data_IF_970743778785
#
_entry.id   IF_970743778785
#
_cell.length_a   1.000
_cell.length_b   1.000
_cell.length_c   1.000
_cell.angle_alpha   90.00
_cell.angle_beta   90.00
_cell.angle_gamma   90.00
#
_symmetry.space_group_name_H-M   'P 1'
#
loop_
_entity.id
_entity.type
_entity.pdbx_description
1 polymer ?
#
# COMPACT_ATOMS: atom_id res chain seq x y z
N UNK A 1 52.05 -13.90 60.39
CA UNK A 1 53.46 -13.99 59.66
C UNK A 1 53.12 -14.81 58.45
N UNK A 2 53.64 -14.30 57.20
CA UNK A 2 54.46 -14.35 55.88
C UNK A 2 54.09 -15.02 54.85
N UNK A 3 53.67 -13.40 53.68
CA UNK A 3 53.53 -13.71 52.79
C UNK A 3 53.87 -14.74 51.89
N UNK A 4 53.05 -15.58 51.18
CA UNK A 4 53.98 -15.98 49.87
C UNK A 4 53.37 -15.45 48.45
N UNK A 5 53.63 -14.50 47.93
CA UNK A 5 52.75 -14.17 46.41
C UNK A 5 53.16 -15.17 45.26
N UNK A 6 51.93 -15.43 45.07
CA UNK A 6 52.58 -16.19 43.07
C UNK A 6 52.05 -15.50 42.04
N UNK A 7 52.34 -14.85 41.30
CA UNK A 7 52.18 -14.54 39.91
C UNK A 7 51.27 -15.09 39.11
N UNK A 8 50.38 -14.30 38.58
CA UNK A 8 49.20 -14.98 37.01
C UNK A 8 49.47 -13.47 36.48
N UNK A 9 50.56 -14.02 35.55
CA UNK A 9 50.75 -13.48 34.09
C UNK A 9 50.44 -14.92 33.54
N UNK A 10 49.53 -15.11 33.04
CA UNK A 10 49.45 -15.69 31.85
C UNK A 10 47.69 -16.07 31.13
N UNK A 11 46.69 -15.08 30.78
CA UNK A 11 45.68 -15.45 30.50
C UNK A 11 44.84 -13.77 29.45
N UNK A 12 45.81 -13.32 28.48
CA UNK A 12 45.04 -12.27 27.74
C UNK A 12 45.87 -11.87 26.54
N UNK A 13 45.41 -13.14 25.36
CA UNK A 13 44.99 -12.89 24.33
C UNK A 13 44.35 -13.73 23.50
N UNK A 14 43.16 -13.75 23.24
CA UNK A 14 41.89 -14.33 22.59
C UNK A 14 40.70 -13.43 22.66
N UNK A 15 40.52 -12.54 22.87
CA UNK A 15 38.77 -12.07 22.10
C UNK A 15 38.39 -11.05 21.04
N UNK A 16 39.96 -10.71 20.72
CA UNK A 16 39.40 -9.28 19.97
C UNK A 16 39.34 -9.73 18.55
N UNK A 17 39.59 -10.79 17.94
CA UNK A 17 39.50 -11.76 16.43
C UNK A 17 37.92 -11.92 15.82
N UNK A 18 37.60 -12.39 16.86
CA UNK A 18 36.46 -13.19 16.86
C UNK A 18 34.71 -11.63 16.91
N UNK A 19 35.80 -10.80 17.71
CA UNK A 19 34.61 -9.27 17.53
C UNK A 19 34.49 -8.65 16.47
N UNK A 20 35.62 -8.69 15.72
CA UNK A 20 35.98 -8.00 14.51
C UNK A 20 35.35 -8.03 12.73
N UNK A 21 35.66 -9.92 13.26
CA UNK A 21 34.69 -10.69 12.20
C UNK A 21 33.23 -10.44 12.38
N UNK A 22 32.61 -10.68 13.26
CA UNK A 22 31.34 -10.45 13.35
C UNK A 22 30.84 -9.45 12.79
N UNK A 23 31.25 -8.38 13.59
CA UNK A 23 30.94 -7.17 13.33
C UNK A 23 31.25 -6.16 11.47
N UNK A 24 32.66 -7.33 10.83
CA UNK A 24 32.63 -6.87 9.32
C UNK A 24 31.27 -7.48 8.87
N UNK A 25 31.15 -8.79 9.35
CA UNK A 25 30.10 -10.02 8.80
C UNK A 25 28.56 -9.28 8.68
N UNK A 26 28.12 -8.72 9.77
CA UNK A 26 26.98 -8.29 9.95
C UNK A 26 27.18 -7.11 9.58
N UNK A 27 28.08 -5.69 9.24
CA UNK A 27 28.11 -4.96 8.46
C UNK A 27 27.77 -5.35 6.65
N UNK A 28 28.48 -6.22 6.45
CA UNK A 28 28.62 -6.44 5.18
C UNK A 28 27.12 -7.00 4.75
N UNK A 29 26.55 -7.64 5.65
CA UNK A 29 24.96 -8.39 5.16
C UNK A 29 24.05 -7.19 5.13
N UNK A 30 24.35 -6.24 6.01
CA UNK A 30 23.42 -5.03 6.24
C UNK A 30 23.70 -3.99 5.04
N UNK A 31 24.66 -3.88 4.98
CA UNK A 31 25.38 -3.11 3.31
C UNK A 31 24.49 -3.85 2.14
N UNK A 32 24.94 -5.36 2.47
CA UNK A 32 24.32 -5.92 0.66
C UNK A 32 22.74 -5.69 0.93
N UNK A 33 22.02 -6.20 1.97
CA UNK A 33 20.28 -5.76 2.07
C UNK A 33 20.02 -4.26 1.66
N UNK A 34 20.64 -3.46 2.24
CA UNK A 34 20.33 -2.20 1.81
C UNK A 34 20.68 -1.32 0.71
N UNK A 35 22.06 -2.15 -0.16
CA UNK A 35 22.16 -1.90 -1.37
C UNK A 35 20.82 -2.70 -2.19
N UNK A 36 20.96 -3.47 -2.26
CA UNK A 36 19.82 -4.52 -2.98
C UNK A 36 18.43 -4.02 -2.85
N UNK A 37 17.83 -3.12 -1.72
CA UNK A 37 16.73 -2.55 -1.56
C UNK A 37 16.83 -1.42 -1.90
N UNK A 38 17.92 -0.77 -2.24
CA UNK A 38 18.32 0.93 -2.55
C UNK A 38 18.46 0.32 -4.17
N UNK A 39 18.77 -0.44 -4.76
CA UNK A 39 18.87 -1.44 -6.15
C UNK A 39 17.72 -1.33 -6.38
N UNK A 40 16.90 -1.85 -6.30
CA UNK A 40 15.52 -2.32 -6.14
C UNK A 40 14.64 -1.30 -6.55
N UNK A 41 14.60 -0.35 -5.87
CA UNK A 41 14.07 0.78 -5.59
C UNK A 41 14.08 1.71 -6.64
N UNK A 42 15.45 1.90 -6.94
CA UNK A 42 15.68 2.70 -8.16
C UNK A 42 15.59 2.25 -9.52
N UNK A 43 15.70 0.83 -9.77
CA UNK A 43 15.20 0.52 -10.77
C UNK A 43 13.71 0.10 -11.39
N UNK A 44 13.12 0.25 -10.12
CA UNK A 44 11.50 0.16 -10.35
C UNK A 44 10.81 1.32 -10.82
N UNK A 45 12.26 2.57 -10.45
CA UNK A 45 11.10 4.10 -10.84
C UNK A 45 11.33 3.88 -12.61
N UNK A 46 12.61 3.54 -13.24
CA UNK A 46 12.15 3.48 -14.53
C UNK A 46 11.20 2.64 -15.19
N UNK A 47 10.81 1.67 -15.00
CA UNK A 47 9.83 0.86 -15.27
C UNK A 47 8.55 1.22 -15.72
N UNK A 48 8.13 1.71 -14.54
CA UNK A 48 6.85 2.66 -14.09
C UNK A 48 6.96 4.31 -14.28
N UNK A 49 8.01 5.13 -14.65
CA UNK A 49 8.19 5.83 -15.51
C UNK A 49 7.51 5.96 -17.09
N UNK A 50 6.90 5.59 -17.60
CA UNK A 50 5.32 5.56 -18.44
C UNK A 50 4.61 6.08 -18.28
N UNK A 51 4.76 7.33 -17.48
CA UNK A 51 3.07 8.12 -17.10
C UNK A 51 2.78 8.00 -18.68
N UNK A 52 1.70 7.03 -18.99
CA UNK A 52 0.66 8.05 -19.44
C UNK A 52 0.55 9.30 -19.34
N UNK A 53 0.63 9.73 -19.71
CA UNK A 53 0.08 11.52 -19.48
C UNK A 53 -1.34 11.03 -20.25
N UNK A 54 -2.10 11.14 -18.84
CA UNK A 54 -3.70 11.45 -19.22
C UNK A 54 -3.72 12.79 -20.16
N UNK A 55 -4.89 12.40 -20.93
CA UNK A 55 -4.86 13.89 -21.75
C UNK A 55 -5.73 14.60 -20.98
N UNK A 56 -5.39 15.56 -21.35
CA UNK A 56 -5.80 16.81 -20.23
C UNK A 56 -7.19 17.26 -21.10
N UNK A 57 -8.08 16.41 -20.30
CA UNK A 57 -9.27 16.76 -20.38
C UNK A 57 -10.23 17.87 -19.05
N UNK A 58 -11.20 19.06 -19.70
CA UNK A 58 -11.42 19.75 -18.96
C UNK A 58 -12.48 18.93 -17.83
N UNK A 59 -12.24 19.24 -16.65
CA UNK A 59 -13.20 19.07 -16.01
C UNK A 59 -13.82 19.16 -15.24
N UNK A 60 -15.20 19.32 -14.86
CA UNK A 60 -16.44 19.52 -14.52
C UNK A 60 -16.32 19.69 -13.36
N UNK A 61 -15.48 20.16 -12.33
CA UNK A 61 -15.28 19.94 -10.87
C UNK A 61 -15.91 21.06 -9.88
N UNK A 62 -16.19 21.13 -8.92
CA UNK A 62 -16.63 22.03 -7.69
C UNK A 62 -15.76 21.94 -6.59
N UNK A 63 -14.69 22.69 -6.54
CA UNK A 63 -14.52 22.98 -4.90
C UNK A 63 -15.07 23.75 -4.00
N UNK A 64 -15.12 23.38 -2.89
CA UNK A 64 -16.05 24.40 -1.80
C UNK A 64 -15.10 24.06 -0.67
N UNK A 65 -15.01 25.25 0.12
CA UNK A 65 -14.39 24.94 1.26
C UNK A 65 -15.62 24.81 2.72
N UNK A 66 -15.26 24.08 3.30
CA UNK A 66 -15.89 23.33 4.11
C UNK A 66 -15.48 23.21 5.50
N UNK A 67 -15.18 23.98 6.86
CA UNK A 67 -14.52 23.64 7.79
C UNK A 67 -15.36 22.82 8.58
N UNK A 68 -14.59 21.90 9.31
CA UNK A 68 -15.30 21.27 10.28
C UNK A 68 -14.32 20.93 12.16
N UNK A 69 -15.30 21.21 12.93
CA UNK A 69 -14.28 21.30 14.34
C UNK A 69 -13.73 19.70 14.37
N UNK A 70 -13.20 19.41 15.20
CA UNK A 70 -12.20 18.45 15.41
C UNK A 70 -12.87 17.38 15.86
N UNK A 71 -14.07 17.61 16.67
CA UNK A 71 -15.16 16.24 17.16
C UNK A 71 -15.78 15.88 15.67
N UNK A 72 -16.17 16.79 15.12
CA UNK A 72 -17.32 16.25 13.84
C UNK A 72 -16.42 15.76 12.79
N UNK A 73 -15.01 15.93 12.76
CA UNK A 73 -13.99 15.11 12.52
C UNK A 73 -13.96 13.45 12.24
N UNK A 74 -13.93 13.31 13.96
CA UNK A 74 -13.29 12.06 15.06
C UNK A 74 -14.82 11.38 14.18
N UNK A 75 -16.11 11.77 14.73
CA UNK A 75 -17.27 11.60 14.47
C UNK A 75 -17.68 10.64 13.47
N UNK A 76 -17.02 11.40 12.03
CA UNK A 76 -16.61 10.92 10.76
C UNK A 76 -16.08 9.85 10.46
N UNK A 77 -15.03 10.07 11.04
CA UNK A 77 -14.14 8.55 10.89
C UNK A 77 -14.25 7.77 11.76
N UNK A 78 -15.10 7.60 12.96
CA UNK A 78 -15.71 6.64 13.60
C UNK A 78 -16.82 5.64 12.84
N UNK A 79 -18.07 6.53 12.12
CA UNK A 79 -18.58 6.08 11.69
C UNK A 79 -18.84 5.99 10.22
N UNK A 80 -17.50 5.99 9.45
CA UNK A 80 -17.06 5.12 8.45
C UNK A 80 -17.34 6.45 7.07
N UNK A 81 -18.13 7.52 7.09
CA UNK A 81 -18.20 8.85 6.75
C UNK A 81 -17.15 9.32 5.99
N UNK A 82 -15.95 9.85 6.64
CA UNK A 82 -14.89 9.88 6.47
C UNK A 82 -13.95 8.95 6.01
N UNK A 83 -14.01 8.36 4.59
CA UNK A 83 -13.09 7.38 4.65
C UNK A 83 -11.71 7.98 4.35
N UNK A 84 -10.93 7.40 5.33
CA UNK A 84 -9.50 7.56 5.20
C UNK A 84 -8.57 5.84 4.35
N UNK A 85 -8.10 6.20 3.04
CA UNK A 85 -7.98 4.96 2.46
C UNK A 85 -6.95 3.87 2.94
N UNK A 86 -7.41 2.50 3.13
CA UNK A 86 -6.64 1.90 3.72
C UNK A 86 -4.85 1.56 4.09
N UNK A 87 -4.61 1.86 2.31
CA UNK A 87 -3.16 2.45 2.35
C UNK A 87 -2.24 3.54 2.53
N UNK A 88 -3.30 4.28 2.50
CA UNK A 88 -2.91 5.44 3.26
C UNK A 88 -2.64 5.28 5.19
N UNK A 89 -3.00 4.11 5.51
CA UNK A 89 -2.58 4.17 7.08
C UNK A 89 -1.47 3.53 7.19
N UNK A 90 -0.76 3.86 6.16
CA UNK A 90 1.13 4.34 6.16
C UNK A 90 1.09 4.89 7.44
N UNK A 91 0.77 5.28 7.99
CA UNK A 91 1.23 6.14 8.85
C UNK A 91 2.72 6.28 9.62
N UNK A 92 3.26 7.05 9.20
CA UNK A 92 4.84 7.32 8.85
C UNK A 92 5.26 8.13 9.60
N UNK A 93 4.14 9.12 10.53
CA UNK A 93 4.67 10.03 11.53
C UNK A 93 5.27 9.69 12.76
N UNK A 94 6.14 10.41 13.41
CA UNK A 94 6.43 9.47 14.68
C UNK A 94 5.81 10.26 15.10
N UNK A 95 5.94 10.23 16.82
CA UNK A 95 4.97 10.44 18.19
C UNK A 95 5.49 12.26 18.39
N UNK A 96 6.56 12.50 18.19
CA UNK A 96 7.00 13.87 18.27
C UNK A 96 6.09 15.19 17.13
N UNK A 97 6.11 14.68 16.16
CA UNK A 97 5.96 15.43 15.01
C UNK A 97 3.61 15.13 15.03
N UNK A 98 3.41 14.07 15.57
CA UNK A 98 1.87 14.01 15.71
C UNK A 98 1.52 14.79 16.72
N UNK A 99 2.37 14.86 18.37
CA UNK A 99 2.21 15.89 18.89
C UNK A 99 2.62 17.24 19.34
N UNK A 100 3.69 17.90 17.72
CA UNK A 100 3.28 19.14 17.74
C UNK A 100 2.05 19.53 16.78
N UNK A 101 1.32 18.84 16.02
CA UNK A 101 0.42 19.08 15.37
C UNK A 101 -0.99 19.00 16.60
N UNK A 102 -1.06 18.61 17.18
CA UNK A 102 -1.74 18.54 18.70
C UNK A 102 -1.91 19.94 19.18
N UNK A 103 -0.73 19.75 19.84
CA UNK A 103 -0.08 21.11 20.52
C UNK A 103 -0.83 22.30 19.23
N UNK A 104 -0.58 22.34 18.02
CA UNK A 104 -0.61 23.81 17.34
C UNK A 104 -2.84 23.88 17.36
N UNK A 105 -2.96 22.75 17.35
CA UNK A 105 -4.44 22.73 17.41
C UNK A 105 -5.09 23.19 18.76
N UNK A 106 -4.25 23.09 19.92
CA UNK A 106 -4.51 23.11 21.14
C UNK A 106 -4.58 24.94 21.33
N UNK A 107 -2.93 25.55 20.65
CA UNK A 107 -2.87 26.84 20.68
C UNK A 107 -3.43 27.70 19.51
N UNK A 108 -4.82 27.20 18.70
CA UNK A 108 -5.35 27.56 17.83
C UNK A 108 -4.47 28.06 16.67
N UNK A 109 -3.47 27.43 16.68
CA UNK A 109 -2.12 27.84 15.77
C UNK A 109 -2.98 27.29 14.02
N UNK A 110 -3.09 27.80 13.22
CA UNK A 110 -3.45 27.21 11.83
C UNK A 110 -2.33 26.74 11.49
N UNK A 111 -3.13 25.46 11.00
CA UNK A 111 -2.94 23.68 10.29
C UNK A 111 -2.95 23.72 8.87
N UNK A 112 -2.10 23.37 8.10
CA UNK A 112 -2.35 23.38 6.51
C UNK A 112 -3.98 22.13 5.85
N UNK A 113 -4.94 23.18 5.63
CA UNK A 113 -5.78 22.92 4.59
C UNK A 113 -5.57 20.75 4.43
N UNK A 114 -6.91 20.24 4.69
CA UNK A 114 -7.42 19.22 3.99
C UNK A 114 -8.38 18.77 2.98
N UNK A 115 -8.12 18.19 2.11
CA UNK A 115 -8.50 18.20 0.97
C UNK A 115 -9.22 16.66 1.04
N UNK A 116 -10.45 16.96 0.60
CA UNK A 116 -11.69 15.89 0.63
C UNK A 116 -12.54 15.81 -0.78
N UNK A 117 -12.71 14.66 -1.19
CA UNK A 117 -13.46 13.99 -2.29
C UNK A 117 -14.58 13.63 -2.22
N UNK A 118 -15.50 14.54 -2.29
CA UNK A 118 -17.31 13.98 -2.13
C UNK A 118 -17.62 13.03 -3.03
N UNK A 119 -17.96 11.73 -2.27
CA UNK A 119 -18.28 10.55 -3.70
C UNK A 119 -19.61 10.31 -3.40
N UNK A 120 -20.70 9.91 -4.35
CA UNK A 120 -21.89 9.35 -3.79
C UNK A 120 -22.43 9.34 -2.42
N UNK A 121 -23.74 9.94 -2.01
CA UNK A 121 -24.18 9.70 -0.93
C UNK A 121 -23.27 10.53 0.15
N UNK A 122 -22.65 11.58 0.05
CA UNK A 122 -21.86 12.34 1.37
C UNK A 122 -21.27 11.63 1.92
N UNK A 123 -20.46 11.26 1.19
CA UNK A 123 -18.87 10.59 1.79
C UNK A 123 -17.98 10.70 1.91
N UNK A 124 -16.88 11.30 2.34
CA UNK A 124 -15.71 11.79 2.05
C UNK A 124 -14.77 10.78 1.37
N UNK A 125 -13.79 10.92 1.04
CA UNK A 125 -12.90 10.70 0.65
C UNK A 125 -11.07 11.21 0.91
N UNK A 126 -10.77 11.05 1.58
CA UNK A 126 -9.06 12.25 2.16
C UNK A 126 -8.30 11.67 0.65
N UNK A 127 -8.14 12.93 0.59
CA UNK A 127 -7.63 13.43 -0.79
C UNK A 127 -5.59 13.94 -0.16
N UNK A 128 -6.02 14.68 0.62
CA UNK A 128 -4.14 15.15 1.91
C UNK A 128 -5.05 15.36 2.79
N UNK A 129 -4.18 15.53 3.89
CA UNK A 129 -4.53 15.41 5.32
C UNK A 129 -3.97 14.21 6.20
N UNK A 130 -4.29 13.35 5.29
CA UNK A 130 -4.20 11.81 5.75
C UNK A 130 -3.32 11.82 7.75
N UNK A 131 -2.43 12.18 7.16
CA UNK A 131 -1.16 11.99 8.16
C UNK A 131 -1.70 12.61 9.71
N UNK A 132 -2.31 14.26 9.28
CA UNK A 132 -2.78 14.83 10.10
C UNK A 132 -4.33 14.50 11.13
N UNK A 133 -5.24 14.20 9.65
CA UNK A 133 -6.12 13.49 10.49
C UNK A 133 -6.11 12.39 11.38
N UNK A 134 -5.14 11.34 11.08
CA UNK A 134 -4.86 9.91 11.96
C UNK A 134 -3.91 10.30 13.28
N UNK A 135 -3.26 11.70 13.65
CA UNK A 135 -2.96 11.66 14.33
C UNK A 135 -4.06 12.73 15.48
N UNK A 136 -5.07 13.27 14.68
CA UNK A 136 -5.91 13.47 15.48
C UNK A 136 -6.91 12.53 16.08
N UNK A 137 -7.06 11.76 15.39
CA UNK A 137 -7.70 10.59 15.59
C UNK A 137 -7.11 9.21 16.71
N UNK A 138 -5.68 9.23 16.62
CA UNK A 138 -4.92 8.31 17.33
C UNK A 138 -4.62 8.94 19.08
N UNK A 139 -4.84 10.84 18.67
CA UNK A 139 -5.08 10.97 19.92
C UNK A 139 -6.13 11.33 20.76
N UNK A 140 -7.04 11.31 20.08
CA UNK A 140 -8.62 10.92 20.71
C UNK A 140 -8.97 9.65 21.27
N UNK A 141 -8.56 8.78 20.33
CA UNK A 141 -8.27 7.60 20.79
C UNK A 141 -6.97 6.54 22.67
N UNK A 142 -6.29 7.93 22.20
CA UNK A 142 -5.59 7.48 23.45
C UNK A 142 -3.91 6.81 23.52
N UNK A 143 -4.30 6.06 21.73
CA UNK A 143 -3.11 5.32 21.13
C UNK A 143 -2.32 5.50 20.39
N UNK A 144 -1.10 5.20 20.17
CA UNK A 144 -0.61 5.66 18.83
C UNK A 144 0.31 4.21 18.40
N UNK A 145 0.65 3.89 17.14
CA UNK A 145 1.01 2.85 16.46
C UNK A 145 2.15 2.66 16.95
N UNK A 146 2.96 1.82 17.23
CA UNK A 146 4.17 0.99 17.52
C UNK A 146 4.88 0.97 16.48
N UNK A 147 6.25 1.69 16.14
CA UNK A 147 6.68 1.95 14.93
C UNK A 147 7.34 0.68 13.94
N UNK A 148 7.76 -0.34 14.94
CA UNK A 148 8.37 -1.33 14.29
C UNK A 148 7.39 -2.74 14.14
N UNK A 149 6.06 -2.20 14.77
CA UNK A 149 4.93 -3.32 14.22
C UNK A 149 4.25 -2.69 13.03
N UNK A 150 4.15 -1.33 12.41
CA UNK A 150 3.02 -0.85 11.32
C UNK A 150 3.28 -1.82 10.10
N UNK A 151 4.10 -2.71 9.86
CA UNK A 151 3.73 -3.60 9.00
C UNK A 151 3.40 -4.80 8.92
N UNK A 152 3.27 -5.13 10.16
CA UNK A 152 2.23 -6.18 10.84
C UNK A 152 0.74 -5.97 11.25
N UNK A 153 0.87 -4.77 11.41
CA UNK A 153 -0.89 -3.92 12.27
C UNK A 153 -1.18 -3.32 10.51
N UNK A 154 -0.79 -3.49 9.22
CA UNK A 154 -1.52 -3.33 8.09
C UNK A 154 -2.19 -4.80 7.71
N UNK A 155 -1.14 -5.94 7.80
CA UNK A 155 -1.67 -6.78 7.20
C UNK A 155 -3.28 -7.63 8.44
N UNK A 156 -3.47 -6.76 9.61
CA UNK A 156 -4.76 -6.85 10.60
C UNK A 156 -5.75 -6.10 10.23
N UNK A 157 -5.34 -4.89 9.18
CA UNK A 157 -6.33 -3.72 8.89
C UNK A 157 -7.16 -4.02 7.82
N UNK A 158 -7.54 -4.91 7.79
CA UNK A 158 -8.28 -5.57 6.36
C UNK A 158 -9.50 -5.43 5.65
N UNK A 159 -10.12 -4.47 6.67
CA UNK A 159 -11.50 -4.00 6.37
C UNK A 159 -11.37 -2.43 6.57
N UNK A 160 -10.37 -1.71 6.51
CA UNK A 160 -10.88 0.24 6.25
C UNK A 160 -10.86 0.42 7.93
N UNK A 161 -11.42 -0.16 9.08
CA UNK A 161 -11.16 0.27 10.40
C UNK A 161 -10.57 -0.42 11.33
N UNK A 162 -9.45 -0.34 12.36
CA UNK A 162 -8.70 -0.03 13.07
C UNK A 162 -9.94 -1.30 14.02
N UNK A 163 -10.23 -2.21 14.44
CA UNK A 163 -10.80 -2.20 15.39
C UNK A 163 -10.72 -1.66 16.69
N UNK A 164 -11.49 -1.68 17.48
CA UNK A 164 -11.25 -1.01 18.65
C UNK A 164 -10.65 -2.65 19.91
N UNK A 165 -10.58 -3.64 19.78
CA UNK A 165 -9.83 -4.79 19.82
C UNK A 165 -8.29 -4.92 19.51
N UNK A 166 -8.17 -4.21 18.67
CA UNK A 166 -6.80 -4.49 17.89
C UNK A 166 -6.24 -2.75 18.44
N UNK A 167 -6.93 -1.94 18.53
CA UNK A 167 -6.08 -0.96 19.06
C UNK A 167 -5.95 -0.70 20.80
N UNK A 168 -6.82 -1.98 21.40
CA UNK A 168 -6.53 -2.24 22.64
C UNK A 168 -5.41 -3.33 23.02
N UNK A 169 -4.36 -3.54 22.21
CA UNK A 169 -3.65 -4.20 21.27
C UNK A 169 -2.14 -4.10 21.72
N UNK A 170 -1.38 -4.30 23.16
CA UNK A 170 -0.30 -3.20 23.51
C UNK A 170 1.33 -3.62 22.65
N UNK A 171 0.72 -5.27 21.68
CA UNK A 171 1.85 -5.27 20.64
C UNK A 171 1.76 -4.25 19.75
N UNK A 172 0.83 -3.70 18.92
CA UNK A 172 0.72 -2.92 17.62
C UNK A 172 0.17 -0.95 18.68
N UNK A 173 -0.08 -0.84 19.71
CA UNK A 173 -0.62 0.54 19.76
C UNK A 173 0.39 0.92 21.24
N UNK A 174 0.37 1.93 21.64
CA UNK A 174 1.10 2.00 23.00
C UNK A 174 0.11 3.59 23.34
N UNK A 175 -0.02 4.08 24.53
CA UNK A 175 -0.09 5.71 25.26
C UNK A 175 -0.11 6.88 24.07
N UNK A 176 -0.66 7.33 23.53
CA UNK A 176 -0.39 8.41 23.35
C UNK A 176 -0.11 9.50 24.13
N UNK A 177 1.10 9.77 24.40
CA UNK A 177 1.14 11.39 25.39
C UNK A 177 1.98 11.83 24.39
N UNK A 178 1.67 13.34 24.80
CA UNK A 178 2.39 14.61 23.97
C UNK A 178 4.06 14.50 24.16
N UNK A 179 4.26 14.31 23.29
CA UNK A 179 6.19 14.40 23.75
C UNK A 179 6.26 15.76 22.91
N UNK A 180 6.56 16.65 23.79
CA UNK A 180 6.91 18.16 23.33
C UNK A 180 8.17 18.49 24.04
N UNK A 181 9.32 19.27 23.32
CA UNK A 181 10.11 19.98 24.12
C UNK A 181 9.84 21.06 25.29
N UNK A 182 10.36 21.46 26.20
CA UNK A 182 10.11 22.39 27.00
C UNK A 182 10.49 23.64 26.43
N UNK A 183 9.94 24.59 26.68
CA UNK A 183 10.17 26.08 26.14
C UNK A 183 11.62 26.47 25.97
N UNK A 184 11.96 27.51 25.10
CA UNK A 184 12.82 28.04 25.15
C UNK A 184 13.76 28.53 25.99
N UNK A 185 12.82 28.85 27.44
CA UNK A 185 13.54 29.22 29.12
C UNK A 185 13.43 28.75 29.70
N UNK A 186 13.80 27.38 29.25
CA UNK A 186 13.65 26.01 30.16
C UNK A 186 12.40 25.65 30.82
N UNK A 187 11.14 26.73 30.78
CA UNK A 187 10.12 26.30 31.90
C UNK A 187 8.91 24.95 30.63
N UNK A 188 8.70 24.28 31.56
CA UNK A 188 8.02 23.31 31.12
C UNK A 188 7.04 23.28 30.28
N UNK A 189 6.68 22.68 29.05
CA UNK A 189 5.45 22.92 28.03
C UNK A 189 4.49 22.35 28.74
N UNK A 190 3.15 23.31 28.68
CA UNK A 190 2.10 22.83 29.44
C UNK A 190 1.14 21.39 29.47
N UNK A 191 1.59 20.86 28.00
CA UNK A 191 0.51 20.62 27.36
C UNK A 191 2.17 19.08 27.21
N UNK A 192 2.91 18.90 27.68
CA UNK A 192 3.78 17.65 27.92
C UNK A 192 3.52 16.69 28.63
N UNK A 193 3.65 15.76 27.94
CA UNK A 193 2.82 14.44 28.64
C UNK A 193 1.90 14.37 28.83
N UNK A 194 0.97 14.81 28.68
CA UNK A 194 -0.47 15.02 28.92
C UNK A 194 -1.62 13.99 27.53
N UNK A 195 -2.12 13.42 27.87
CA UNK A 195 -2.93 12.55 27.23
C UNK A 195 -4.09 13.64 26.42
N UNK A 196 -5.15 13.01 26.01
CA UNK A 196 -6.41 13.55 25.56
C UNK A 196 -7.35 13.28 26.68
N UNK A 197 -7.53 12.45 27.70
CA UNK A 197 -7.86 11.95 28.85
C UNK A 197 -7.52 13.09 29.86
N UNK A 198 -6.35 13.33 29.81
CA UNK A 198 -5.64 14.34 31.21
C UNK A 198 -5.52 15.66 30.76
N UNK A 199 -5.82 16.20 29.37
CA UNK A 199 -6.05 17.39 29.04
C UNK A 199 -7.65 18.07 30.35
N UNK A 200 -6.92 19.49 30.79
CA UNK A 200 -8.08 20.34 31.18
C UNK A 200 -9.51 20.36 30.45
N UNK A 201 -10.63 20.32 31.26
CA UNK A 201 -12.32 20.65 30.51
C UNK A 201 -11.95 21.90 29.17
N UNK A 202 -11.25 23.00 29.84
CA UNK A 202 -11.27 23.79 28.86
C UNK A 202 -10.31 23.25 27.67
N UNK A 203 -8.81 22.83 27.72
CA UNK A 203 -8.09 22.55 26.61
C UNK A 203 -9.00 21.36 25.79
N UNK A 204 -9.67 20.28 26.44
CA UNK A 204 -10.47 19.48 25.81
C UNK A 204 -11.49 20.20 25.04
N UNK A 205 -12.53 21.20 25.52
CA UNK A 205 -13.30 21.51 24.79
C UNK A 205 -12.94 22.37 23.29
N UNK A 206 -11.67 23.25 23.86
CA UNK A 206 -10.41 23.95 22.81
C UNK A 206 -10.16 23.35 21.78
N UNK A 207 -9.78 22.39 21.79
CA UNK A 207 -9.35 21.05 21.20
C UNK A 207 -10.61 20.48 20.10
N UNK A 208 -11.35 19.85 21.01
CA UNK A 208 -12.98 19.75 20.02
C UNK A 208 -13.47 20.67 19.11
N UNK A 209 -13.42 21.46 19.67
CA UNK A 209 -14.17 22.71 18.63
C UNK A 209 -13.30 23.74 17.70
N UNK A 210 -11.96 22.96 18.10
CA UNK A 210 -11.28 23.99 17.28
C UNK A 210 -11.36 23.68 15.35
N UNK A 211 -11.46 24.65 14.73
CA UNK A 211 -11.78 24.14 13.15
C UNK A 211 -10.91 24.05 12.19
N UNK A 212 -10.98 22.80 11.67
CA UNK A 212 -10.01 22.45 10.70
C UNK A 212 -10.49 22.89 8.85
N UNK A 213 -9.55 23.22 8.77
CA UNK A 213 -10.27 23.83 7.18
C UNK A 213 -10.16 22.48 6.31
N UNK A 214 -11.23 22.41 5.66
CA UNK A 214 -11.22 22.19 4.86
C UNK A 214 -11.73 21.97 3.05
N UNK A 215 -11.29 21.63 2.25
CA UNK A 215 -11.58 21.56 0.75
C UNK A 215 -12.19 20.33 0.44
N UNK A 216 -13.73 20.82 0.00
CA UNK A 216 -14.38 19.69 -0.63
C UNK A 216 -14.50 19.49 -1.86
N UNK A 217 -14.13 18.62 -2.52
CA UNK A 217 -14.04 18.47 -4.02
C UNK A 217 -15.32 17.64 -4.59
N UNK A 218 -15.84 17.85 -5.58
CA UNK A 218 -17.29 17.81 -6.07
C UNK A 218 -17.19 17.46 -7.63
N UNK A 219 -16.72 16.29 -8.41
CA UNK A 219 -17.00 15.98 -9.44
C UNK A 219 -18.75 16.38 -10.00
N UNK A 220 -19.28 17.32 -10.96
CA UNK A 220 -20.64 17.93 -11.05
C UNK A 220 -21.06 16.39 -11.92
N UNK A 221 -20.31 16.43 -13.16
CA UNK A 221 -20.94 15.44 -14.02
C UNK A 221 -20.12 13.73 -13.16
N UNK A 222 -21.15 13.10 -13.33
CA UNK A 222 -20.63 12.03 -13.43
C UNK A 222 -20.31 11.26 -14.87
N UNK A 223 -18.50 11.40 -15.10
CA UNK A 223 -17.94 10.72 -16.45
C UNK A 223 -18.32 9.13 -16.68
N UNK A 224 -18.07 8.73 -16.78
CA UNK A 224 -17.81 6.66 -17.05
C UNK A 224 -16.69 6.44 -16.41
N UNK A 225 -15.49 7.73 -15.93
CA UNK A 225 -14.72 7.77 -15.43
C UNK A 225 -14.14 7.94 -14.30
N UNK A 226 -13.31 7.81 -13.20
CA UNK A 226 -13.38 8.54 -12.33
C UNK A 226 -11.97 8.90 -12.59
N UNK A 227 -11.47 8.91 -13.51
CA UNK A 227 -10.26 10.05 -14.02
C UNK A 227 -9.41 11.26 -13.59
N UNK A 228 -10.75 12.32 -13.08
CA UNK A 228 -10.59 13.54 -12.62
C UNK A 228 -10.07 13.26 -10.97
N UNK A 229 -10.53 11.94 -10.09
CA UNK A 229 -9.90 12.01 -9.02
C UNK A 229 -8.49 11.52 -8.60
N UNK A 230 -8.06 10.94 -9.69
CA UNK A 230 -6.48 10.39 -9.98
C UNK A 230 -5.56 11.70 -10.26
N UNK A 231 -6.41 12.79 -11.05
CA UNK A 231 -5.57 13.72 -11.35
C UNK A 231 -5.14 14.92 -10.27
N UNK A 232 -6.70 14.82 -9.44
CA UNK A 232 -6.60 15.76 -8.41
C UNK A 232 -5.45 14.88 -7.29
N UNK A 233 -5.58 13.53 -7.41
CA UNK A 233 -4.78 13.34 -6.07
C UNK A 233 -3.91 13.29 -6.70
N UNK A 234 -2.91 13.28 -7.94
CA UNK A 234 -1.34 13.42 -8.34
C UNK A 234 -1.04 14.66 -8.47
N UNK A 235 -1.41 15.61 -8.59
CA UNK A 235 -1.34 17.13 -8.39
C UNK A 235 -1.21 17.55 -6.85
N UNK A 236 -2.14 16.97 -6.00
CA UNK A 236 -2.36 17.65 -4.53
C UNK A 236 -1.12 16.69 -3.71
N UNK A 237 -0.92 15.35 -3.69
CA UNK A 237 0.15 14.91 -3.58
C UNK A 237 1.34 15.71 -3.90
N UNK A 238 2.04 16.36 -4.94
CA UNK A 238 3.28 16.57 -5.04
C UNK A 238 4.33 17.19 -4.38
N UNK A 239 3.49 17.65 -3.04
CA UNK A 239 4.50 18.23 -1.74
C UNK A 239 4.96 17.62 -0.98
N UNK A 240 4.37 15.62 -1.00
CA UNK A 240 4.37 14.43 0.20
C UNK A 240 5.20 13.51 -0.48
N UNK A 241 4.32 12.08 0.17
CA UNK A 241 4.44 11.10 -0.60
C UNK A 241 3.81 10.75 -1.77
N UNK A 242 4.02 10.86 -3.18
CA UNK A 242 3.21 10.62 -4.23
C UNK A 242 2.07 9.30 -3.77
N UNK A 243 0.79 9.36 -4.13
CA UNK A 243 0.27 8.26 -4.15
C UNK A 243 0.65 7.50 -5.37
N UNK A 244 0.32 6.16 -5.13
CA UNK A 244 0.45 5.22 -6.55
C UNK A 244 -0.84 5.48 -7.37
N UNK A 245 -0.90 5.38 -8.77
CA UNK A 245 -2.42 4.66 -9.29
C UNK A 245 -3.24 3.64 -8.44
N UNK A 246 -2.87 2.10 -8.18
CA UNK A 246 -3.36 1.33 -7.36
C UNK A 246 -3.50 1.89 -6.03
N UNK A 247 -2.74 2.28 -5.73
CA UNK A 247 -3.20 3.12 -4.23
C UNK A 247 -4.72 3.68 -3.84
N UNK A 248 -4.65 4.60 -4.69
CA UNK A 248 -5.88 5.37 -5.12
C UNK A 248 -7.20 4.54 -5.81
N UNK A 249 -6.88 3.48 -6.63
CA UNK A 249 -7.74 2.78 -6.64
C UNK A 249 -8.29 1.80 -5.62
N UNK A 250 -8.11 1.70 -4.87
CA UNK A 250 -8.16 0.20 -3.79
C UNK A 250 -9.14 1.65 -3.08
N UNK A 251 -8.75 2.51 -2.91
CA UNK A 251 -9.56 3.65 -1.97
C UNK A 251 -10.78 4.11 -2.61
N UNK A 252 -10.70 4.68 -4.10
CA UNK A 252 -11.91 4.47 -4.45
C UNK A 252 -13.17 3.17 -4.64
N UNK A 253 -12.46 2.09 -5.14
CA UNK A 253 -13.39 0.89 -5.12
C UNK A 253 -13.23 -0.27 -4.62
N UNK A 254 -13.10 0.37 -2.82
CA UNK A 254 -13.15 -0.58 -1.70
C UNK A 254 -14.30 -1.27 -2.15
N UNK A 255 -13.90 -2.57 -1.94
CA UNK A 255 -15.38 -3.67 -1.73
C UNK A 255 -14.64 -4.97 -1.46
N UNK A 256 -15.08 -5.92 -0.90
CA UNK A 256 -14.88 -7.26 -0.77
C UNK A 256 -13.87 -7.76 -2.19
N UNK A 257 -14.12 -7.52 -3.16
CA UNK A 257 -13.26 -8.11 -4.12
C UNK A 257 -11.87 -7.42 -3.85
N UNK A 258 -11.18 -6.18 -3.27
CA UNK A 258 -10.45 -5.97 -2.71
C UNK A 258 -9.65 -6.33 -1.80
N UNK A 259 -10.76 -6.59 -0.86
CA UNK A 259 -10.34 -7.65 0.49
C UNK A 259 -9.81 -9.28 -0.03
N UNK A 260 -10.50 -9.71 -0.83
CA UNK A 260 -9.67 -10.68 -1.61
C UNK A 260 -8.56 -10.82 -2.62
N UNK A 261 -8.18 -9.64 -2.95
CA UNK A 261 -7.18 -9.57 -3.78
C UNK A 261 -6.33 -9.54 -2.42
N UNK A 262 -6.26 -8.62 -1.49
CA UNK A 262 -5.46 -8.29 -0.42
C UNK A 262 -4.82 -9.52 0.34
N UNK A 263 -6.05 -10.59 0.73
CA UNK A 263 -5.92 -11.99 1.09
C UNK A 263 -5.53 -12.97 0.69
N UNK A 264 -5.40 -13.17 -1.16
CA UNK A 264 -4.68 -13.72 -1.90
C UNK A 264 -3.36 -13.09 -2.30
N UNK A 265 -2.80 -11.38 -1.51
CA UNK A 265 -1.73 -11.05 -1.69
C UNK A 265 -0.85 -11.52 -0.55
N UNK A 266 -1.26 -11.94 0.34
CA UNK A 266 -0.59 -12.37 1.70
C UNK A 266 -0.18 -14.07 1.58
N UNK A 267 -0.82 -14.55 0.40
CA UNK A 267 -0.51 -16.20 0.34
C UNK A 267 1.29 -16.84 0.41
N UNK A 268 1.83 -17.41 0.65
CA UNK A 268 2.84 -17.99 1.41
C UNK A 268 3.38 -17.92 -0.65
N UNK A 269 2.80 -18.93 -1.13
CA UNK A 269 2.88 -19.21 -2.82
C UNK A 269 3.42 -17.74 -4.07
N UNK A 270 2.22 -17.26 -3.66
CA UNK A 270 2.28 -15.74 -4.21
C UNK A 270 3.80 -15.05 -3.84
N UNK A 271 3.84 -14.85 -2.10
CA UNK A 271 5.10 -14.01 -1.85
C UNK A 271 6.47 -15.20 -2.53
N UNK A 272 6.32 -16.43 -1.97
CA UNK A 272 7.67 -16.87 -2.99
C UNK A 272 7.32 -16.91 -4.37
N UNK A 273 6.80 -16.58 -5.34
CA UNK A 273 7.02 -16.41 -6.90
C UNK A 273 7.07 -14.68 -7.15
N UNK A 274 6.47 -13.74 -6.45
CA UNK A 274 6.85 -12.11 -5.99
C UNK A 274 8.38 -11.89 -5.86
N UNK A 275 8.88 -12.80 -5.32
CA UNK A 275 10.27 -13.06 -4.68
C UNK A 275 10.35 -11.85 -3.14
N UNK A 276 9.57 -11.62 -2.90
CA UNK A 276 8.86 -10.72 -1.53
C UNK A 276 8.54 -11.62 -0.72
N UNK A 277 8.98 -11.71 0.73
CA UNK A 277 8.49 -12.21 1.90
C UNK A 277 6.85 -11.11 2.54
N UNK A 278 7.54 -9.91 2.43
CA UNK A 278 5.90 -8.91 2.81
C UNK A 278 5.50 -8.65 1.71
N UNK A 279 4.40 -8.12 1.49
CA UNK A 279 3.85 -7.30 0.86
C UNK A 279 4.08 -5.76 0.81
N UNK A 280 4.63 -5.50 -0.67
CA UNK A 280 4.90 -3.90 -1.54
C UNK A 280 4.21 -2.95 -0.88
N UNK A 281 4.80 -1.96 -0.07
CA UNK A 281 4.76 -0.53 0.10
C UNK A 281 3.56 0.09 -0.56
N UNK A 282 4.09 -0.05 -2.01
CA UNK A 282 2.99 0.94 -2.91
C UNK A 282 1.85 -0.30 -3.57
N UNK A 283 1.46 -1.47 -3.56
CA UNK A 283 0.22 -2.33 -3.19
C UNK A 283 0.71 -2.95 -4.86
N UNK A 284 1.88 -2.72 -5.42
CA UNK A 284 2.53 -2.87 -6.73
C UNK A 284 2.18 -4.63 -6.69
N UNK A 285 2.12 -5.12 -6.37
CA UNK A 285 1.89 -6.99 -5.71
C UNK A 285 -0.04 -7.26 -5.98
N UNK A 286 -0.23 -6.06 -5.21
CA UNK A 286 -2.12 -6.15 -5.40
C UNK A 286 -1.88 -5.65 -6.92
N UNK A 287 -1.97 -4.82 -7.52
CA UNK A 287 -2.02 -4.12 -9.05
C UNK A 287 -1.44 -5.51 -10.05
N UNK A 288 -0.56 -6.18 -9.56
CA UNK A 288 0.02 -7.26 -10.07
C UNK A 288 -1.10 -8.35 -10.58
N UNK A 289 -1.94 -8.60 -9.59
CA UNK A 289 -2.95 -9.91 -9.26
C UNK A 289 -4.38 -9.34 -10.05
N UNK A 290 -4.96 -8.06 -9.62
CA UNK A 290 -5.73 -7.11 -10.32
C UNK A 290 -5.52 -7.32 -12.19
N UNK A 291 -4.53 -7.29 -12.37
CA UNK A 291 -4.14 -6.69 -13.76
C UNK A 291 -4.12 -8.30 -14.56
N UNK A 292 -3.86 -9.27 -13.56
CA UNK A 292 -3.89 -10.65 -14.15
C UNK A 292 -5.47 -11.24 -14.20
N UNK A 293 -6.46 -10.57 -13.12
CA UNK A 293 -8.23 -10.65 -13.40
C UNK A 293 -8.45 -9.87 -14.74
N UNK A 294 -8.30 -8.84 -14.39
CA UNK A 294 -8.91 -7.77 -15.23
C UNK A 294 -8.33 -8.40 -16.74
N UNK A 295 -7.33 -9.08 -17.20
CA UNK A 295 -7.41 -9.19 -18.79
C UNK A 295 -7.43 -10.58 -18.76
N UNK A 296 -8.08 -11.22 -18.07
CA UNK A 296 -8.66 -12.63 -17.98
C UNK A 296 -10.04 -12.73 -18.32
N UNK A 297 -10.80 -11.18 -17.65
CA UNK A 297 -12.13 -11.23 -17.99
C UNK A 297 -12.30 -10.13 -19.00
N UNK A 298 -11.90 -8.99 -19.34
CA UNK A 298 -11.38 -8.16 -20.00
C UNK A 298 -10.82 -7.79 -21.01
N UNK A 299 -9.89 -8.82 -21.24
CA UNK A 299 -8.90 -8.65 -22.22
C UNK A 299 -9.38 -8.26 -23.38
N UNK A 300 -10.24 -9.09 -23.91
CA UNK A 300 -11.00 -8.61 -25.14
C UNK A 300 -11.32 -7.25 -25.39
N UNK A 301 -12.21 -6.42 -24.36
CA UNK A 301 -12.27 -5.17 -24.47
C UNK A 301 -11.26 -4.00 -23.61
N UNK A 302 -9.97 -4.51 -23.84
CA UNK A 302 -9.07 -3.79 -23.42
C UNK A 302 -8.46 -2.70 -24.59
N UNK A 303 -8.56 -1.47 -24.05
CA UNK A 303 -8.10 -0.01 -24.78
C UNK A 303 -7.04 0.63 -23.85
N UNK A 304 -6.18 1.32 -24.36
CA UNK A 304 -5.52 2.35 -23.72
C UNK A 304 -6.62 2.71 -22.86
N UNK A 305 -6.31 4.13 -21.76
CA UNK A 305 -4.99 3.63 -21.15
C UNK A 305 -5.27 2.28 -20.02
N UNK A 306 -4.36 1.63 -19.75
CA UNK A 306 -4.16 0.92 -18.99
C UNK A 306 -4.83 1.59 -17.31
N UNK A 307 -4.51 2.61 -17.16
CA UNK A 307 -5.00 3.04 -15.85
C UNK A 307 -6.39 3.31 -16.07
N UNK A 308 -7.21 3.74 -16.68
CA UNK A 308 -8.66 3.71 -17.13
C UNK A 308 -9.17 2.59 -16.61
N UNK A 309 -8.40 1.00 -18.04
CA UNK A 309 -9.19 -0.04 -17.98
C UNK A 309 -8.69 -0.86 -16.78
N UNK A 310 -7.92 -0.38 -15.99
CA UNK A 310 -7.95 -1.06 -14.41
C UNK A 310 -9.09 -0.42 -13.53
N UNK A 311 -9.33 0.72 -13.52
CA UNK A 311 -10.56 1.51 -12.81
C UNK A 311 -11.71 1.24 -13.40
N UNK A 312 -12.56 0.90 -14.51
CA UNK A 312 -13.20 0.40 -14.89
C UNK A 312 -13.76 -1.09 -14.69
N UNK A 313 -12.79 -1.90 -14.86
CA UNK A 313 -12.36 -3.12 -13.93
C UNK A 313 -12.95 -3.01 -12.48
N UNK A 314 -12.14 -2.51 -11.47
CA UNK A 314 -12.20 -2.29 -10.23
C UNK A 314 -13.60 -1.61 -9.86
N UNK A 315 -14.35 -0.64 -10.56
CA UNK A 315 -15.79 0.13 -10.79
C UNK A 315 -16.93 -1.39 -10.69
N UNK A 316 -16.86 -2.08 -11.65
CA UNK A 316 -17.54 -2.93 -11.88
C UNK A 316 -17.21 -3.84 -11.08
N UNK A 317 -16.42 -4.34 -10.28
CA UNK A 317 -16.02 -5.71 -9.40
C UNK A 317 -16.63 -5.04 -7.76
N UNK A 318 -17.04 -3.72 -7.69
CA UNK A 318 -17.38 -3.76 -6.50
C UNK A 318 -19.03 -4.51 -6.43
N UNK A 319 -19.57 -4.70 -7.46
CA UNK A 319 -20.65 -5.09 -7.53
C UNK A 319 -20.80 -7.18 -7.41
N UNK A 320 -19.29 -7.53 -7.16
CA UNK A 320 -19.24 -8.77 -7.40
C UNK A 320 -20.21 -9.22 -6.20
N UNK A 321 -20.52 -10.43 -5.99
CA UNK A 321 -21.26 -11.49 -5.05
C UNK A 321 -20.23 -12.04 -4.63
N UNK A 322 -20.52 -12.47 -2.93
CA UNK A 322 -19.78 -13.45 -2.27
C UNK A 322 -19.25 -14.82 -3.02
N UNK A 323 -20.00 -15.56 -3.68
CA UNK A 323 -19.76 -16.58 -4.69
C UNK A 323 -19.38 -16.06 -6.18
N UNK A 324 -19.30 -15.21 -6.10
CA UNK A 324 -17.89 -14.40 -7.55
C UNK A 324 -16.83 -14.26 -7.03
N UNK A 325 -16.64 -13.71 -5.58
CA UNK A 325 -14.88 -13.29 -4.82
C UNK A 325 -14.72 -14.72 -4.53
N UNK A 326 -15.53 -15.61 -4.21
CA UNK A 326 -15.13 -16.64 -3.50
C UNK A 326 -14.74 -17.85 -4.76
N UNK A 327 -15.19 -17.39 -5.97
CA UNK A 327 -14.93 -18.29 -7.03
C UNK A 327 -13.33 -17.53 -7.43
N UNK A 328 -13.31 -16.05 -7.94
CA UNK A 328 -12.01 -15.26 -7.90
C UNK A 328 -10.61 -16.14 -7.05
N UNK A 329 -11.19 -16.15 -5.60
CA UNK A 329 -10.16 -16.57 -4.70
C UNK A 329 -9.67 -18.13 -5.02
N UNK A 330 -10.88 -19.28 -5.43
CA UNK A 330 -10.09 -20.33 -5.72
C UNK A 330 -9.56 -20.72 -6.83
N UNK A 331 -9.84 -19.56 -8.19
CA UNK A 331 -9.19 -19.70 -8.77
C UNK A 331 -7.52 -19.24 -9.38
N UNK A 332 -7.41 -18.14 -8.01
CA UNK A 332 -6.41 -17.87 -7.93
C UNK A 332 -5.15 -18.90 -7.16
N UNK A 333 -5.95 -19.42 -6.09
CA UNK A 333 -4.94 -20.68 -4.91
C UNK A 333 -4.75 -21.71 -6.24
N UNK A 334 -5.76 -21.81 -7.07
CA UNK A 334 -5.84 -23.67 -8.01
C UNK A 334 -4.58 -23.04 -8.89
N UNK A 335 -3.87 -21.78 -9.48
CA UNK A 335 -3.61 -21.01 -10.20
C UNK A 335 -1.90 -20.94 -9.66
N UNK A 336 -1.62 -20.67 -8.15
CA UNK A 336 -0.55 -20.87 -7.15
C UNK A 336 -0.48 -22.41 -6.83
N UNK A 337 -1.48 -23.34 -7.11
CA UNK A 337 -1.21 -24.86 -6.96
C UNK A 337 -0.53 -25.07 -7.79
N UNK A 338 -0.72 -25.08 -9.40
CA UNK A 338 -0.36 -25.53 -10.02
C UNK A 338 1.17 -24.71 -10.30
N UNK A 339 1.59 -23.33 -10.13
CA UNK A 339 2.93 -22.90 -10.17
C UNK A 339 4.03 -23.85 -8.70
N UNK A 340 3.71 -24.94 -8.19
CA UNK A 340 4.83 -25.28 -6.76
C UNK A 340 5.32 -25.77 -7.65
N UNK A 341 5.54 -26.84 -8.67
CA UNK A 341 7.09 -27.24 -9.09
C UNK A 341 8.02 -25.82 -9.86
N UNK A 342 7.17 -25.11 -10.15
CA UNK A 342 8.08 -23.94 -10.86
C UNK A 342 9.07 -23.33 -9.27
N UNK A 343 10.47 -22.96 -10.18
CA UNK A 343 11.60 -22.24 -9.15
C UNK A 343 10.68 -20.94 -8.85
N UNK A 344 11.48 -20.46 -7.54
CA UNK A 344 10.80 -19.38 -6.99
C UNK A 344 11.25 -17.84 -8.22
N UNK A 345 12.05 -17.92 -8.86
CA UNK A 345 12.67 -16.73 -9.67
C UNK A 345 12.01 -16.97 -11.10
N UNK A 346 10.95 -17.98 -11.36
CA UNK A 346 10.22 -18.34 -12.84
C UNK A 346 9.77 -16.90 -13.16
N UNK A 347 8.94 -15.90 -12.96
CA UNK A 347 8.86 -14.82 -13.67
C UNK A 347 9.99 -13.55 -13.18
N UNK A 348 11.24 -14.05 -12.80
CA UNK A 348 12.06 -12.69 -12.39
C UNK A 348 12.96 -12.88 -13.70
N UNK A 349 12.87 -12.01 -14.17
CA UNK A 349 13.99 -11.56 -15.22
C UNK A 349 14.77 -10.21 -14.91
N UNK A 350 16.53 -10.13 -15.21
CA UNK A 350 17.12 -9.05 -14.83
C UNK A 350 16.91 -8.62 -13.57
N UNK A 351 16.85 -9.28 -12.74
CA UNK A 351 16.83 -9.48 -11.47
C UNK A 351 15.41 -8.45 -11.02
N UNK A 352 14.47 -8.52 -11.95
CA UNK A 352 13.20 -7.90 -11.87
C UNK A 352 11.77 -8.97 -11.90
N UNK A 353 10.82 -8.41 -11.24
CA UNK A 353 9.33 -9.58 -11.21
C UNK A 353 9.27 -8.94 -13.01
N UNK A 354 8.79 -9.73 -13.88
CA UNK A 354 8.45 -9.23 -15.05
C UNK A 354 7.10 -9.81 -15.30
N UNK A 355 6.32 -8.83 -15.23
CA UNK A 355 4.77 -8.30 -15.12
C UNK A 355 4.03 -8.93 -16.38
N UNK A 356 4.78 -8.76 -17.70
CA UNK A 356 4.23 -9.31 -18.72
C UNK A 356 4.13 -10.50 -18.67
N UNK A 357 5.34 -11.50 -18.34
CA UNK A 357 5.06 -12.63 -18.76
C UNK A 357 4.30 -13.10 -17.26
N UNK A 358 4.18 -12.74 -16.21
CA UNK A 358 3.14 -13.32 -15.17
C UNK A 358 1.68 -13.04 -15.75
N UNK A 359 1.33 -12.10 -16.28
CA UNK A 359 0.16 -11.19 -16.69
C UNK A 359 -0.59 -12.65 -17.44
N UNK A 360 0.73 -12.69 -18.63
CA UNK A 360 -0.01 -14.17 -20.05
C UNK A 360 0.34 -15.36 -19.43
N UNK A 361 1.03 -15.93 -18.82
CA UNK A 361 1.03 -16.99 -18.43
C UNK A 361 -0.10 -17.30 -17.44
N UNK A 362 -0.58 -16.43 -16.78
CA UNK A 362 -1.70 -16.68 -15.98
C UNK A 362 -3.27 -16.34 -16.32
N UNK A 363 -3.12 -15.72 -17.67
CA UNK A 363 -4.52 -15.44 -18.30
C UNK A 363 -4.84 -16.83 -19.46
N UNK A 364 -3.37 -17.41 -19.88
CA UNK A 364 -3.23 -18.69 -20.28
C UNK A 364 -3.81 -19.38 -19.35
N UNK A 365 -2.96 -20.03 -18.52
CA UNK A 365 -3.58 -20.46 -17.29
C UNK A 365 -4.90 -20.93 -17.10
N UNK A 366 -5.39 -19.75 -17.18
CA UNK A 366 -6.61 -20.07 -16.27
C UNK A 366 -7.72 -20.13 -17.13
N UNK A 367 -7.50 -18.94 -18.57
CA UNK A 367 -9.04 -18.55 -19.32
C UNK A 367 -9.70 -20.41 -19.73
N UNK A 368 -8.88 -21.30 -19.45
CA UNK A 368 -10.49 -22.54 -19.55
C UNK A 368 -10.79 -22.73 -18.68
N UNK A 369 -10.52 -22.46 -17.41
CA UNK A 369 -11.30 -22.79 -16.08
C UNK A 369 -11.88 -21.74 -16.08
N UNK A 370 -11.49 -20.27 -16.42
CA UNK A 370 -12.56 -19.43 -16.10
C UNK A 370 -14.20 -19.21 -16.86
N UNK A 371 -13.30 -19.85 -18.15
CA UNK A 371 -14.69 -20.07 -18.99
C UNK A 371 -15.85 -21.06 -18.40
N UNK A 372 -15.58 -21.98 -18.05
CA UNK A 372 -16.21 -23.28 -17.55
C UNK A 372 -16.61 -23.37 -16.36
N UNK A 373 -16.43 -21.82 -15.62
CA UNK A 373 -16.07 -21.81 -14.36
C UNK A 373 -15.70 -23.14 -13.41
N UNK A 374 -14.79 -23.51 -13.58
CA UNK A 374 -13.85 -24.49 -12.88
C UNK A 374 -12.43 -23.94 -12.20
N UNK A 375 -11.95 -24.95 -11.92
CA UNK A 375 -10.13 -24.24 -11.15
C UNK A 375 -9.08 -25.04 -12.10
N UNK A 376 -8.17 -24.74 -12.19
CA UNK A 376 -7.07 -25.03 -12.65
C UNK A 376 -6.56 -26.02 -12.19
N UNK A 377 -5.91 -27.02 -12.88
CA UNK A 377 -6.42 -28.64 -12.30
C UNK A 377 -4.60 -29.26 -12.69
N UNK A 378 -4.32 -28.92 -13.82
CA UNK A 378 -2.80 -29.00 -14.36
C UNK A 378 -1.49 -28.58 -13.98
N UNK A 379 -0.27 -28.88 -13.34
CA UNK A 379 0.76 -27.78 -13.24
C UNK A 379 1.38 -27.40 -14.39
N UNK A 380 1.59 -26.52 -14.34
CA UNK A 380 2.25 -25.44 -15.40
C UNK A 380 3.70 -25.76 -15.35
N UNK A 381 3.93 -26.30 -16.37
CA UNK A 381 5.32 -26.55 -17.23
C UNK A 381 6.63 -25.70 -17.41
N UNK A 382 7.40 -25.16 -16.47
CA UNK A 382 8.70 -24.49 -16.39
C UNK A 382 9.29 -24.21 -18.05
N UNK A 383 9.82 -25.36 -18.93
CA UNK A 383 10.37 -25.49 -19.91
C UNK A 383 9.74 -24.42 -21.06
N UNK A 384 8.15 -24.65 -20.83
CA UNK A 384 6.93 -23.79 -21.23
C UNK A 384 7.12 -22.17 -21.31
N UNK A 385 7.09 -22.07 -19.92
CA UNK A 385 7.49 -20.88 -19.66
C UNK A 385 8.50 -20.02 -20.20
N UNK A 386 9.74 -20.98 -20.45
CA UNK A 386 11.22 -20.78 -20.62
C UNK A 386 11.19 -20.58 -22.12
N UNK A 387 10.77 -21.16 -23.06
CA UNK A 387 10.04 -21.03 -24.45
C UNK A 387 9.41 -19.88 -24.44
N UNK A 388 8.04 -19.28 -23.79
CA UNK A 388 7.53 -18.20 -24.25
C UNK A 388 8.34 -17.03 -23.47
N UNK A 389 9.30 -17.22 -23.04
CA UNK A 389 10.29 -15.23 -22.36
C UNK A 389 11.18 -15.32 -23.40
N UNK A 390 11.77 -16.62 -24.37
CA UNK A 390 12.75 -16.19 -25.31
C UNK A 390 11.82 -16.28 -26.79
N UNK A 391 10.64 -16.57 -27.13
CA UNK A 391 10.21 -16.51 -28.25
C UNK A 391 9.71 -14.97 -28.71
N UNK A 392 10.35 -15.00 -29.94
CA UNK A 392 10.41 -13.52 -30.23
C UNK A 392 9.10 -12.90 -30.57
N UNK A 393 8.13 -13.62 -31.09
CA UNK A 393 6.69 -12.98 -31.02
C UNK A 393 6.35 -12.29 -29.87
N UNK A 394 6.45 -13.07 -28.79
CA UNK A 394 6.40 -12.43 -26.90
C UNK A 394 7.27 -11.40 -27.04
N UNK A 395 8.02 -11.38 -27.07
CA UNK A 395 9.04 -10.27 -26.49
C UNK A 395 8.98 -9.22 -27.33
N UNK A 396 8.82 -9.03 -28.87
CA UNK A 396 8.81 -8.25 -29.34
C UNK A 396 7.34 -7.17 -28.89
N UNK A 397 6.29 -7.79 -28.22
CA UNK A 397 4.69 -7.63 -27.90
C UNK A 397 5.23 -7.29 -26.07
N UNK A 398 6.15 -7.73 -25.60
CA UNK A 398 6.39 -7.38 -24.25
C UNK A 398 7.85 -6.33 -23.85
N UNK A 399 8.57 -5.74 -25.21
CA UNK A 399 9.39 -4.56 -25.16
C UNK A 399 9.18 -3.50 -25.00
N UNK A 400 8.09 -2.95 -26.19
CA UNK A 400 7.84 -1.75 -26.62
C UNK A 400 6.16 -1.83 -26.50
N UNK A 401 6.32 -0.67 -26.31
CA UNK A 401 4.41 -0.19 -25.87
C UNK A 401 3.66 -1.16 -25.55
N UNK A 402 3.68 -1.80 -24.33
CA UNK A 402 3.60 -3.16 -23.32
C UNK A 402 2.15 -2.68 -23.55
N UNK A 403 1.44 -1.66 -23.26
CA UNK A 403 0.10 -1.29 -22.93
C UNK A 403 -0.79 -0.60 -24.32
N UNK A 404 0.02 -1.39 -25.62
CA UNK A 404 -1.28 -0.98 -26.80
C UNK A 404 -2.07 -2.11 -26.77
N UNK A 405 -3.06 -2.43 -27.07
CA UNK A 405 -4.08 -3.20 -27.38
C UNK A 405 -3.49 -3.96 -28.45
N UNK A 406 -2.64 -3.93 -29.44
CA UNK A 406 -2.08 -4.95 -30.19
C UNK A 406 -1.03 -6.09 -30.02
N UNK A 407 -0.42 -5.19 -28.67
CA UNK A 407 0.65 -5.88 -28.00
C UNK A 407 -0.06 -6.57 -26.57
N UNK A 408 -0.71 -5.78 -26.08
CA UNK A 408 -1.66 -6.94 -25.10
C UNK A 408 -2.04 -8.44 -25.44
N UNK A 409 -2.69 -8.34 -26.78
CA UNK A 409 -3.42 -9.42 -27.45
C UNK A 409 -2.66 -10.39 -28.34
N UNK A 410 -1.77 -9.84 -28.90
CA UNK A 410 -0.13 -10.87 -29.21
C UNK A 410 0.29 -11.54 -28.15
N UNK A 411 0.74 -10.80 -26.98
CA UNK A 411 1.40 -11.68 -26.14
C UNK A 411 0.32 -12.81 -25.62
N UNK A 412 -0.66 -12.18 -25.20
CA UNK A 412 -1.98 -12.84 -24.33
C UNK A 412 -1.41 -14.28 -25.61
N UNK A 413 -2.64 -14.25 -26.80
CA UNK A 413 -2.67 -15.36 -27.54
C UNK A 413 -1.51 -16.01 -27.79
N UNK A 414 -0.15 -15.77 -28.04
CA UNK A 414 1.66 -15.97 -28.09
C UNK A 414 1.34 -17.23 -26.91
N UNK A 415 0.82 -16.79 -25.58
CA UNK A 415 0.89 -17.66 -23.94
C UNK A 415 0.14 -18.16 -24.54
N UNK A 416 -0.95 -18.11 -24.52
CA UNK A 416 -1.93 -19.46 -24.98
C UNK A 416 -1.75 -20.56 -26.12
N UNK A 417 -0.91 -20.23 -26.96
CA UNK A 417 -0.49 -21.03 -27.96
C UNK A 417 0.53 -21.68 -27.27
N UNK A 418 1.72 -21.37 -26.96
CA UNK A 418 2.78 -22.65 -25.98
C UNK A 418 2.36 -23.27 -24.88
N UNK A 419 1.72 -22.74 -23.69
CA UNK A 419 1.03 -23.25 -22.57
C UNK A 419 0.01 -24.42 -22.89
N UNK A 420 -0.51 -24.15 -23.84
CA UNK A 420 -1.92 -25.15 -23.87
C UNK A 420 -1.24 -26.22 -25.06
N UNK A 421 -0.42 -26.50 -25.93
CA UNK A 421 0.01 -27.47 -26.70
C UNK A 421 0.88 -28.34 -25.63
#
# INVERSE_FOLDING_TARGET
MTMIAINNDEQQNYPMITRSLRNTAAGLYRKTSKTKQTIFNKNNKEFFNQQEQLEIEDYDITSVPNDFNVATIFSQIEKGSLKIPPFQRNYVWDIKRASKLIESILRGLPIPQIFLYETEKKEYLVIDGQQRLMSIYYFMKMMFPVKEKRAELRKQCDSGHVSEKLLQNDTYFKSFKLKLPDNVLGKPNKFKNLTYETLSEIDKETFELSPIRCVVIKQNKIHADDSCVFEIFHRLNSGGINLHPQEIRMSLYYSRFFETLSNLNNQPEWRRLFCLENPEFHTKDIETILRGFALLEWGDKYTPSLIKFLNNYSKKSQSNTDEENNYIKCLFLSFLQATKKLPKNAFIRNDKFNLTLFESVFVATCTNAFKTKTIVTNSIDYDKIMELSTDSVFLEAAQKNTTSTVNVKKRILRAIQILNT
#
